data_IF_547624613121
#
_entry.id   IF_547624613121
#
_cell.length_a   1.000
_cell.length_b   1.000
_cell.length_c   1.000
_cell.angle_alpha   90.00
_cell.angle_beta   90.00
_cell.angle_gamma   90.00
#
_symmetry.space_group_name_H-M   'P 1'
#
loop_
_entity.id
_entity.type
_entity.pdbx_description
1 polymer ?
#
# COMPACT_ATOMS: atom_id res chain seq x y z
N UNK A 1 -2.73 -15.65 -2.33
CA UNK A 1 -2.37 -15.14 -0.63
C UNK A 1 -0.69 -14.14 -1.19
N UNK A 2 -0.81 -13.02 -1.75
CA UNK A 2 0.41 -11.69 -1.60
C UNK A 2 1.04 -11.88 -0.10
N UNK A 3 1.04 -12.11 0.87
CA UNK A 3 1.67 -12.06 2.16
C UNK A 3 1.83 -10.80 2.26
N UNK A 4 0.75 -9.95 2.33
CA UNK A 4 0.54 -8.64 2.95
C UNK A 4 0.98 -8.59 4.85
N UNK A 5 1.64 -8.33 5.31
CA UNK A 5 1.87 -8.29 6.57
C UNK A 5 1.19 -7.07 7.05
N UNK A 6 -0.09 -6.78 7.17
CA UNK A 6 -0.86 -5.60 7.79
C UNK A 6 -0.10 -4.63 8.77
N UNK A 7 0.25 -5.84 9.39
CA UNK A 7 1.23 -4.94 10.98
C UNK A 7 2.77 -4.32 10.11
N UNK A 8 3.32 -4.19 9.08
CA UNK A 8 4.28 -3.36 8.65
C UNK A 8 4.00 -1.93 8.16
N UNK A 9 5.17 -1.27 8.27
CA UNK A 9 4.74 -0.02 7.80
C UNK A 9 4.86 -0.12 6.40
N UNK A 10 3.82 1.09 5.84
CA UNK A 10 4.07 1.25 4.05
C UNK A 10 5.41 0.85 3.54
N UNK A 11 6.63 1.74 4.73
CA UNK A 11 8.23 2.02 3.95
C UNK A 11 8.62 0.28 3.77
N UNK A 12 8.39 -0.47 4.68
CA UNK A 12 8.42 -2.10 4.46
C UNK A 12 7.55 -2.61 3.72
N UNK A 13 6.37 -2.69 3.56
CA UNK A 13 5.48 -3.33 2.47
C UNK A 13 5.70 -2.71 1.24
N UNK A 14 6.19 -1.72 0.97
CA UNK A 14 6.65 -1.23 -0.44
C UNK A 14 7.99 -1.75 -1.27
N UNK A 15 8.91 -2.22 0.25
CA UNK A 15 9.98 -2.64 -0.46
C UNK A 15 9.72 -3.91 -0.33
N UNK A 16 8.83 -4.90 -0.18
CA UNK A 16 9.18 -6.10 -0.40
C UNK A 16 7.55 -6.36 -1.37
N UNK A 17 7.02 -5.60 -1.35
CA UNK A 17 5.79 -5.66 -2.40
C UNK A 17 6.02 -4.55 -3.36
N UNK A 18 7.03 -4.41 -4.18
CA UNK A 18 6.99 -3.24 -5.12
C UNK A 18 6.16 -3.16 -5.92
N UNK A 19 5.38 -4.18 -6.04
CA UNK A 19 4.06 -3.77 -7.30
C UNK A 19 3.04 -2.46 -6.63
N UNK A 20 3.04 -2.86 -5.43
CA UNK A 20 1.83 -2.19 -4.12
C UNK A 20 2.03 -0.50 -4.49
N UNK A 21 3.43 -0.49 -4.63
CA UNK A 21 3.88 0.99 -5.15
C UNK A 21 3.22 1.14 -6.07
N UNK A 22 3.60 0.64 -7.07
CA UNK A 22 2.24 1.09 -8.39
C UNK A 22 1.43 1.19 -8.63
N UNK A 23 0.85 0.72 -7.78
CA UNK A 23 -0.77 0.59 -8.16
C UNK A 23 -1.63 1.73 -7.32
N UNK A 24 -0.59 2.53 -6.04
CA UNK A 24 -0.67 3.28 -5.54
C UNK A 24 -0.22 4.51 -6.08
N UNK A 25 0.57 4.61 -6.85
CA UNK A 25 0.97 5.41 -7.74
C UNK A 25 0.10 5.86 -9.26
N UNK A 26 -0.20 4.91 -9.34
CA UNK A 26 -1.85 4.84 -10.54
C UNK A 26 -2.87 5.75 -9.85
N UNK A 27 -2.91 5.56 -8.32
CA UNK A 27 -3.83 5.92 -7.52
C UNK A 27 -3.72 7.51 -7.35
N UNK A 28 -2.56 8.14 -8.01
CA UNK A 28 -1.96 9.18 -6.86
C UNK A 28 -1.47 9.18 -5.80
N UNK A 29 -1.18 8.34 -5.01
CA UNK A 29 -0.53 8.22 -3.91
C UNK A 29 0.94 7.85 -4.27
N UNK A 30 1.83 8.86 -3.34
CA UNK A 30 2.77 8.11 -3.71
C UNK A 30 3.84 8.25 -2.05
N UNK A 31 3.16 6.94 -1.51
CA UNK A 31 4.03 6.27 0.23
C UNK A 31 4.98 6.23 -0.08
N UNK A 32 5.68 6.35 -1.23
CA UNK A 32 7.73 6.02 -0.84
C UNK A 32 8.18 7.08 -0.95
N UNK A 33 7.90 8.48 -1.09
CA UNK A 33 8.27 9.60 -1.00
C UNK A 33 7.29 10.35 0.42
N UNK A 34 6.50 10.12 0.85
CA UNK A 34 5.85 10.63 1.72
C UNK A 34 6.51 9.67 3.20
N UNK A 35 6.74 11.17 4.19
CA UNK A 35 7.22 10.73 5.43
C UNK A 35 6.88 10.14 6.54
N UNK A 36 5.29 10.61 6.27
CA UNK A 36 4.42 9.60 6.80
C UNK A 36 4.29 8.31 6.62
N UNK A 37 4.46 7.16 5.67
CA UNK A 37 4.93 6.13 4.92
C UNK A 37 5.76 5.02 5.91
N UNK A 38 6.63 6.09 7.00
CA UNK A 38 7.67 5.66 7.54
C UNK A 38 7.07 4.75 9.24
N UNK A 39 5.69 5.26 9.25
CA UNK A 39 4.62 4.97 10.48
C UNK A 39 3.48 4.48 10.33
N UNK A 40 2.80 4.82 9.05
CA UNK A 40 1.54 4.61 8.87
C UNK A 40 1.48 3.01 8.10
N UNK A 41 0.59 2.27 8.72
CA UNK A 41 0.35 0.68 8.22
C UNK A 41 -0.44 1.30 6.36
N UNK A 42 -0.65 0.18 6.09
CA UNK A 42 -1.34 0.29 4.82
C UNK A 42 -2.82 0.34 5.32
N UNK A 43 -3.31 -0.05 6.26
CA UNK A 43 -5.04 0.10 6.81
C UNK A 43 -4.78 1.80 7.33
N UNK A 44 -4.27 2.71 7.71
CA UNK A 44 -4.08 3.94 7.84
C UNK A 44 -3.68 4.34 6.30
N UNK A 45 -3.34 4.08 5.44
CA UNK A 45 -3.05 4.83 4.40
C UNK A 45 -4.88 4.66 3.28
N UNK A 46 -5.04 3.39 3.59
CA UNK A 46 -6.43 3.27 3.27
C UNK A 46 -7.40 3.82 3.50
N UNK A 47 -7.73 4.21 4.83
CA UNK A 47 -8.66 4.86 5.87
C UNK A 47 -8.80 6.32 5.54
N UNK A 48 -7.20 6.59 5.45
CA UNK A 48 -6.66 8.14 5.32
C UNK A 48 -7.32 8.92 3.77
N UNK A 49 -6.97 8.10 2.48
CA UNK A 49 -7.27 7.98 0.86
C UNK A 49 -8.21 7.65 0.59
N UNK A 50 -9.49 7.03 1.71
CA UNK A 50 -10.40 6.08 1.58
C UNK A 50 -10.41 5.76 0.17
N UNK A 51 -9.42 4.58 0.38
CA UNK A 51 -9.34 3.61 -0.58
C UNK A 51 -10.02 2.72 -0.95
N UNK A 52 -10.53 1.80 -1.53
CA UNK A 52 -10.84 0.70 -1.54
C UNK A 52 -9.65 -0.70 -1.36
N UNK A 53 -9.75 -1.25 -0.54
CA UNK A 53 -8.34 -2.10 0.26
C UNK A 53 -8.93 -3.55 -0.52
N UNK A 54 -9.74 -4.08 -0.70
CA UNK A 54 -10.57 -5.47 -1.22
C UNK A 54 -9.91 -5.35 -2.77
N UNK A 55 -10.44 -3.89 -3.60
CA UNK A 55 -9.97 -4.01 -5.13
C UNK A 55 -8.67 -3.38 -4.86
N UNK A 56 -7.57 -3.23 -4.17
CA UNK A 56 -6.15 -2.55 -3.89
C UNK A 56 -5.74 -4.14 -3.92
N UNK A 57 -6.28 -5.16 -3.28
CA UNK A 57 -5.95 -6.43 -3.20
C UNK A 57 -6.12 -7.38 -4.02
N UNK A 58 -6.88 -7.09 -4.60
CA UNK A 58 -7.60 -7.79 -6.11
C UNK A 58 -6.82 -7.53 -7.22
N UNK A 59 -6.50 -6.31 -7.42
CA UNK A 59 -5.23 -5.67 -8.48
C UNK A 59 -3.99 -5.97 -8.47
N UNK A 60 -3.50 -6.59 -7.28
CA UNK A 60 -2.35 -7.08 -6.27
C UNK A 60 -2.51 -8.60 -6.74
N UNK A 61 -3.56 -9.54 -6.52
CA UNK A 61 -3.51 -10.50 -7.06
C UNK A 61 -3.71 -10.96 -8.62
N UNK A 62 -4.53 -9.74 -9.39
CA UNK A 62 -4.54 -9.81 -10.64
C UNK A 62 -3.53 -10.07 -11.31
N UNK A 63 -2.29 -9.65 -11.35
CA UNK A 63 -1.20 -9.36 -12.41
C UNK A 63 0.16 -10.58 -12.24
#
# INVERSE_FOLDING_TARGET
>A
MPNLDLDKNMAQLLRENPKLAGILRKRGIDCASCLASQVDTLADVVRTYRLDLPSLLAELEGE
#
